data_IF_065886580408
#
_entry.id   IF_065886580408
#
_cell.length_a   1.000
_cell.length_b   1.000
_cell.length_c   1.000
_cell.angle_alpha   90.00
_cell.angle_beta   90.00
_cell.angle_gamma   90.00
#
_symmetry.space_group_name_H-M   'P 1'
#
loop_
_entity.id
_entity.type
_entity.pdbx_description
1 polymer ?
#
# COMPACT_ATOMS: atom_id res chain seq x y z
N UNK A 1 -20.94 -19.60 -3.09
CA UNK A 1 -19.24 -19.62 -2.62
C UNK A 1 -18.38 -20.22 -2.50
N UNK A 2 -17.32 -19.83 -2.94
CA UNK A 2 -16.43 -20.90 -3.73
C UNK A 2 -14.97 -20.40 -2.48
N UNK A 3 -15.38 -20.90 -1.36
CA UNK A 3 -14.16 -20.96 -0.70
C UNK A 3 -13.53 -22.08 0.03
N UNK A 4 -12.40 -22.07 -0.25
CA UNK A 4 -11.42 -23.78 -0.08
C UNK A 4 -11.46 -23.88 1.37
N UNK A 5 -11.79 -22.93 2.23
CA UNK A 5 -11.31 -22.97 3.54
C UNK A 5 -12.61 -22.00 4.17
N UNK A 6 -13.12 -22.28 5.32
CA UNK A 6 -14.28 -21.91 6.10
C UNK A 6 -14.32 -22.00 7.81
N UNK A 7 -13.78 -20.86 8.61
CA UNK A 7 -14.14 -21.31 9.72
C UNK A 7 -14.68 -20.06 10.59
N UNK A 8 -15.35 -20.42 11.75
CA UNK A 8 -16.27 -19.92 12.55
C UNK A 8 -15.36 -19.19 13.85
N UNK A 9 -15.37 -18.19 14.34
CA UNK A 9 -15.09 -18.08 15.08
C UNK A 9 -15.68 -16.74 15.98
N UNK A 10 -15.65 -16.77 17.36
CA UNK A 10 -16.92 -16.35 17.99
C UNK A 10 -18.11 -15.85 16.96
N UNK A 11 -18.63 -14.20 16.86
CA UNK A 11 -19.19 -14.05 16.02
C UNK A 11 -18.81 -13.72 14.29
N UNK A 12 -17.74 -14.12 13.89
CA UNK A 12 -16.81 -13.89 12.63
C UNK A 12 -17.07 -15.13 11.63
N UNK A 13 -17.82 -15.22 10.63
CA UNK A 13 -17.12 -16.00 9.41
C UNK A 13 -16.21 -15.93 8.57
N UNK A 14 -15.20 -16.33 8.46
CA UNK A 14 -13.97 -15.95 7.70
C UNK A 14 -13.77 -17.70 6.63
N UNK A 15 -13.17 -16.91 5.53
CA UNK A 15 -13.31 -18.00 4.61
C UNK A 15 -12.11 -17.57 3.65
N UNK A 16 -11.47 -18.62 2.98
CA UNK A 16 -9.74 -18.40 2.45
C UNK A 16 -10.38 -19.21 1.09
N UNK A 17 -10.35 -18.54 -0.20
CA UNK A 17 -10.92 -18.58 -1.32
C UNK A 17 -9.73 -19.62 -2.03
N UNK A 18 -8.30 -19.34 -1.76
CA UNK A 18 -7.59 -19.99 -2.37
C UNK A 18 -6.68 -20.76 -1.79
N UNK A 19 -6.48 -20.89 -0.58
CA UNK A 19 -5.63 -22.06 0.23
C UNK A 19 -7.16 -22.99 0.97
N UNK A 20 -6.28 -23.98 1.79
CA UNK A 20 -6.83 -25.06 2.34
C UNK A 20 -7.36 -25.02 4.06
N UNK A 21 -6.55 -23.94 4.23
CA UNK A 21 -6.79 -23.75 5.65
C UNK A 21 -7.32 -21.99 5.36
N UNK A 22 -7.77 -21.85 7.09
CA UNK A 22 -8.06 -20.55 7.06
C UNK A 22 -6.44 -20.06 7.95
N UNK A 23 -5.96 -18.96 7.80
CA UNK A 23 -4.80 -18.26 8.61
C UNK A 23 -5.23 -17.98 10.19
N UNK A 24 -5.00 -18.11 11.31
CA UNK A 24 -4.80 -17.54 12.81
C UNK A 24 -5.12 -16.27 12.08
N UNK A 25 -6.26 -15.25 12.42
CA UNK A 25 -5.55 -13.94 12.49
C UNK A 25 -5.45 -13.45 13.80
N UNK A 26 -4.95 -12.39 13.31
CA UNK A 26 -3.88 -11.46 14.69
C UNK A 26 -4.76 -10.94 15.49
N UNK A 27 -6.06 -10.76 15.26
CA UNK A 27 -7.56 -9.90 15.27
C UNK A 27 -7.81 -10.63 16.72
N UNK A 28 -7.13 -11.72 17.23
CA UNK A 28 -7.34 -12.61 18.38
C UNK A 28 -6.44 -12.65 19.66
N UNK A 29 -5.16 -11.98 19.23
CA UNK A 29 -4.23 -11.69 20.38
C UNK A 29 -4.40 -10.45 20.98
N UNK A 30 -4.65 -10.19 21.59
CA UNK A 30 -4.77 -9.15 22.61
C UNK A 30 -3.17 -8.61 23.04
N UNK A 31 -2.53 -9.37 23.24
CA UNK A 31 -1.46 -9.12 24.00
C UNK A 31 -0.13 -9.25 23.16
N UNK A 32 0.10 -9.14 22.02
CA UNK A 32 1.56 -9.15 21.12
C UNK A 32 1.39 -7.56 19.64
N UNK A 33 1.08 -6.92 20.46
CA UNK A 33 1.08 -5.42 19.97
C UNK A 33 2.21 -4.79 19.96
N UNK A 34 3.59 -5.79 19.38
CA UNK A 34 4.87 -4.20 19.51
C UNK A 34 4.95 -4.12 18.19
N UNK A 35 5.11 -2.59 17.61
CA UNK A 35 5.33 -2.13 16.27
C UNK A 35 6.89 -2.41 16.04
N UNK A 36 6.88 -3.65 15.25
CA UNK A 36 8.21 -3.88 14.81
C UNK A 36 8.72 -2.92 13.29
N UNK A 37 10.22 -2.44 13.24
CA UNK A 37 10.26 -2.40 12.32
C UNK A 37 10.63 -3.41 11.85
N UNK A 38 10.05 -3.52 9.46
CA UNK A 38 11.05 -4.38 8.74
C UNK A 38 11.54 -4.30 8.58
N UNK A 39 12.12 -4.97 7.62
CA UNK A 39 14.15 -4.59 7.31
C UNK A 39 13.49 -3.99 5.94
N UNK A 40 12.36 -3.74 5.16
CA UNK A 40 12.19 -3.16 4.34
C UNK A 40 11.73 -1.79 4.81
N UNK A 41 11.79 -0.96 6.29
CA UNK A 41 11.90 0.77 6.17
C UNK A 41 10.47 0.71 6.77
N UNK A 42 9.55 -0.49 6.74
CA UNK A 42 8.00 0.02 6.98
C UNK A 42 7.52 -0.45 9.08
N UNK A 43 6.95 0.45 9.27
CA UNK A 43 6.63 -0.10 10.60
C UNK A 43 5.65 -0.80 10.21
N UNK A 44 5.00 -2.18 10.97
CA UNK A 44 3.78 -3.18 10.99
C UNK A 44 3.71 -3.35 12.05
N UNK A 45 2.39 -3.12 12.43
CA UNK A 45 2.42 -4.41 13.95
C UNK A 45 2.25 -5.68 13.56
N UNK A 46 1.96 -6.19 12.49
CA UNK A 46 1.17 -7.37 11.62
C UNK A 46 1.28 -7.39 10.24
N UNK A 47 1.78 -8.07 9.44
CA UNK A 47 1.62 -8.23 7.98
C UNK A 47 0.08 -8.28 7.56
N UNK A 48 -0.34 -6.92 7.16
CA UNK A 48 -1.46 -6.79 6.54
C UNK A 48 -2.43 -7.78 5.92
N UNK A 49 -1.86 -8.30 5.11
CA UNK A 49 -1.85 -9.41 4.26
C UNK A 49 -2.50 -10.91 5.30
N UNK A 50 -2.37 -10.61 6.74
CA UNK A 50 -2.80 -11.74 7.40
C UNK A 50 -4.26 -11.08 8.30
N UNK A 51 -4.73 -9.80 7.89
CA UNK A 51 -5.77 -9.29 8.77
C UNK A 51 -7.09 -9.71 8.07
N UNK A 52 -8.31 -10.00 8.02
CA UNK A 52 -9.31 -11.13 7.23
C UNK A 52 -9.82 -9.21 6.74
N UNK A 53 -10.29 -9.07 5.65
CA UNK A 53 -11.01 -8.19 4.98
C UNK A 53 -12.31 -8.31 4.92
N UNK A 54 -12.67 -7.41 5.66
CA UNK A 54 -14.44 -7.38 5.75
C UNK A 54 -14.88 -7.06 4.07
N UNK A 55 -16.13 -8.53 3.68
CA UNK A 55 -16.54 -8.83 3.07
C UNK A 55 -17.88 -7.94 2.88
N UNK A 56 -17.65 -6.62 1.58
CA UNK A 56 -19.03 -5.86 0.90
C UNK A 56 -19.43 -6.38 -0.47
N UNK A 57 -20.69 -6.74 0.14
CA UNK A 57 -21.29 -7.10 -1.10
C UNK A 57 -21.28 -6.49 -2.81
N UNK A 58 -20.91 -4.97 -2.48
CA UNK A 58 -20.72 -3.99 -3.27
C UNK A 58 -19.62 -3.64 -4.42
N UNK A 59 -18.41 -4.31 -3.07
CA UNK A 59 -17.49 -4.44 -3.68
C UNK A 59 -16.52 -5.88 -3.15
N UNK A 60 -16.79 -6.93 -3.98
CA UNK A 60 -16.95 -8.19 -3.60
C UNK A 60 -15.40 -8.47 -4.03
N UNK A 61 -14.65 -7.45 -4.57
CA UNK A 61 -13.38 -7.65 -5.31
C UNK A 61 -12.35 -6.69 -4.30
N UNK A 62 -12.72 -6.17 -3.76
CA UNK A 62 -11.88 -5.03 -2.52
C UNK A 62 -11.33 -5.71 -2.21
N UNK A 63 -11.42 -7.51 -1.66
CA UNK A 63 -10.87 -8.28 -1.01
C UNK A 63 -9.15 -8.93 -1.79
N UNK A 64 -9.66 -8.42 -3.07
CA UNK A 64 -8.30 -9.22 -4.61
C UNK A 64 -7.39 -8.48 -4.30
N UNK A 65 -6.35 -8.04 -3.32
CA UNK A 65 -5.43 -7.46 -3.06
C UNK A 65 -4.14 -8.30 -4.49
N UNK A 66 -4.09 -7.24 -5.59
CA UNK A 66 -3.00 -7.72 -6.89
C UNK A 66 -1.54 -8.30 -6.06
N UNK A 67 -1.56 -9.46 -6.52
CA UNK A 67 -0.21 -9.89 -6.21
C UNK A 67 1.21 -8.84 -6.87
N UNK A 68 2.07 -9.21 -5.55
CA UNK A 68 3.85 -8.65 -7.04
C UNK A 68 3.50 -8.99 -8.17
N UNK A 69 3.64 -8.51 -9.01
CA UNK A 69 3.78 -8.95 -10.83
C UNK A 69 2.99 -9.79 -11.17
N UNK A 70 1.74 -9.53 -10.50
CA UNK A 70 0.36 -10.12 -11.42
C UNK A 70 -0.28 -8.41 -12.10
N UNK A 71 -0.17 -7.35 -11.93
CA UNK A 71 -0.35 -6.42 -12.82
C UNK A 71 0.98 -5.66 -13.29
N UNK A 72 1.47 -6.09 -14.36
CA UNK A 72 2.83 -5.16 -14.89
C UNK A 72 2.66 -3.99 -14.58
N UNK A 73 1.79 -3.40 -15.03
CA UNK A 73 1.86 -1.82 -15.38
C UNK A 73 1.58 -1.21 -14.16
N UNK A 74 1.75 -2.01 -12.81
CA UNK A 74 1.14 -1.18 -11.82
C UNK A 74 2.57 -2.09 -10.65
N UNK A 75 3.91 -2.51 -11.15
CA UNK A 75 5.17 -2.49 -10.34
C UNK A 75 5.64 -1.34 -9.49
N UNK A 76 5.22 -0.34 -9.84
CA UNK A 76 5.78 0.78 -9.00
C UNK A 76 4.86 0.79 -7.21
N UNK A 77 3.86 0.06 -7.50
CA UNK A 77 2.62 -0.19 -6.16
C UNK A 77 3.59 -1.03 -5.11
N UNK A 78 4.47 -1.88 -6.08
CA UNK A 78 5.42 -2.70 -4.66
C UNK A 78 6.74 -2.51 -5.10
N UNK A 79 7.36 -1.26 -5.27
CA UNK A 79 8.68 -0.74 -5.16
C UNK A 79 9.32 -0.45 -3.83
N UNK A 80 10.43 -1.15 -3.58
CA UNK A 80 11.33 -0.75 -1.72
C UNK A 80 11.75 -0.12 -2.65
N UNK A 81 12.81 1.31 -2.36
CA UNK A 81 13.51 2.10 -2.97
C UNK A 81 15.32 1.69 -2.30
N UNK A 82 15.68 1.64 -2.79
CA UNK A 82 17.34 1.26 -2.72
C UNK A 82 18.14 2.95 -2.23
N UNK A 83 19.49 2.03 -1.62
CA UNK A 83 20.35 3.26 -1.79
C UNK A 83 21.20 3.63 -3.49
N UNK A 84 20.64 3.23 -3.95
CA UNK A 84 21.19 3.48 -5.55
C UNK A 84 20.00 4.02 -6.30
N UNK A 85 18.99 4.25 -5.87
CA UNK A 85 17.84 4.87 -6.12
C UNK A 85 17.37 6.88 -4.79
N UNK A 86 18.46 7.03 -4.45
CA UNK A 86 18.81 7.79 -3.52
C UNK A 86 20.14 8.85 -3.83
N UNK A 87 19.29 10.14 -4.54
CA UNK A 87 20.34 10.81 -5.67
C UNK A 87 20.97 11.95 -4.58
N UNK A 88 21.84 11.87 -3.74
CA UNK A 88 22.78 13.20 -3.06
C UNK A 88 22.80 14.13 -4.26
N UNK A 89 22.50 15.50 -3.92
CA UNK A 89 23.02 16.49 -4.54
C UNK A 89 24.45 16.62 -4.40
N UNK A 90 25.27 16.74 -5.66
CA UNK A 90 26.75 17.25 -5.30
C UNK A 90 26.75 18.50 -4.28
N UNK A 91 28.16 17.94 -3.64
CA UNK A 91 28.68 19.54 -2.58
C UNK A 91 27.33 19.35 -1.61
N UNK A 92 26.58 18.41 -0.90
CA UNK A 92 25.83 18.27 0.03
C UNK A 92 26.83 18.07 1.26
N UNK A 93 26.50 18.97 2.02
CA UNK A 93 27.24 18.19 3.50
C UNK A 93 26.29 17.27 4.44
N UNK A 94 25.23 17.00 3.90
CA UNK A 94 24.40 16.46 4.61
C UNK A 94 23.83 15.00 3.84
N UNK A 95 23.75 13.99 4.58
CA UNK A 95 23.01 12.83 3.84
C UNK A 95 21.91 12.76 3.37
N UNK A 96 20.99 13.92 2.66
CA UNK A 96 20.08 14.47 2.09
C UNK A 96 19.89 14.22 0.71
N UNK A 97 18.93 13.28 0.14
CA UNK A 97 18.71 13.52 -1.55
C UNK A 97 17.28 12.96 -1.79
N UNK A 98 17.25 13.06 -3.09
CA UNK A 98 15.98 12.92 -3.81
C UNK A 98 15.75 11.49 -4.10
N UNK A 99 14.76 11.35 -4.35
CA UNK A 99 14.51 9.71 -4.94
C UNK A 99 14.50 10.11 -6.48
N UNK A 100 14.96 9.28 -7.07
CA UNK A 100 15.68 9.01 -8.46
C UNK A 100 14.35 9.26 -9.42
N UNK A 101 14.82 10.58 -10.49
CA UNK A 101 13.62 11.18 -11.29
C UNK A 101 12.37 10.30 -12.09
N UNK A 102 13.64 8.87 -12.46
CA UNK A 102 12.75 7.97 -13.28
C UNK A 102 11.65 7.14 -11.99
N UNK A 103 11.85 6.64 -10.69
CA UNK A 103 11.02 6.44 -9.96
C UNK A 103 9.91 7.41 -9.41
N UNK A 104 10.46 8.71 -9.27
CA UNK A 104 8.75 9.69 -8.80
C UNK A 104 8.09 9.94 -10.45
N UNK A 105 8.64 9.58 -11.19
CA UNK A 105 7.57 9.41 -12.61
C UNK A 105 6.65 8.16 -13.10
N UNK A 106 7.14 7.01 -12.35
CA UNK A 106 6.58 6.18 -12.22
C UNK A 106 5.58 6.13 -11.37
N UNK A 107 5.68 7.07 -10.48
CA UNK A 107 5.14 7.53 -9.17
C UNK A 107 3.67 8.01 -9.75
N UNK A 108 4.13 8.87 -10.65
CA UNK A 108 3.19 9.94 -10.87
C UNK A 108 2.38 9.44 -12.32
N UNK A 109 2.69 8.62 -13.00
CA UNK A 109 2.16 7.62 -14.09
C UNK A 109 0.93 6.71 -13.24
N UNK A 110 1.19 6.34 -11.97
CA UNK A 110 -0.11 5.43 -11.32
C UNK A 110 -0.84 6.45 -10.79
N UNK A 111 -0.77 7.53 -10.05
CA UNK A 111 -1.41 8.50 -9.57
C UNK A 111 -2.55 8.96 -10.72
N UNK A 112 -1.98 9.14 -11.63
CA UNK A 112 -2.73 9.74 -12.90
C UNK A 112 -3.73 8.64 -13.68
N UNK A 113 -3.18 7.22 -13.68
CA UNK A 113 -3.82 6.14 -13.82
C UNK A 113 -5.21 5.93 -13.48
N UNK A 114 -4.68 6.20 -11.63
CA UNK A 114 -5.76 5.70 -10.71
C UNK A 114 -6.92 6.94 -10.68
N UNK A 115 -6.28 8.22 -10.72
CA UNK A 115 -7.41 9.36 -10.73
C UNK A 115 -8.27 9.26 -12.13
N UNK A 116 -7.64 8.93 -13.64
CA UNK A 116 -9.09 8.46 -14.45
C UNK A 116 -9.48 7.47 -14.31
N UNK A 117 -8.76 6.26 -13.48
CA UNK A 117 -9.91 6.01 -13.33
C UNK A 117 -11.02 5.55 -12.64
N UNK A 118 -10.72 6.28 -11.54
CA UNK A 118 -11.78 6.75 -10.25
C UNK A 118 -12.73 7.87 -11.28
N UNK A 119 -12.65 8.75 -12.09
CA UNK A 119 -13.83 9.73 -12.97
C UNK A 119 -14.51 8.97 -13.56
N UNK A 120 -13.97 7.78 -13.83
CA UNK A 120 -15.01 7.13 -14.49
C UNK A 120 -15.62 5.96 -13.77
N UNK A 121 -16.04 5.94 -12.26
CA UNK A 121 -16.37 5.23 -11.30
C UNK A 121 -17.04 6.19 -10.98
N UNK A 122 -17.02 7.11 -10.58
CA UNK A 122 -17.78 8.56 -9.93
C UNK A 122 -18.96 8.23 -10.22
N UNK A 123 -19.87 8.01 -10.97
CA UNK A 123 -21.27 7.85 -11.67
C UNK A 123 -22.09 6.49 -10.44
N UNK A 124 -21.34 6.09 -9.68
CA UNK A 124 -21.70 4.43 -8.94
C UNK A 124 -21.39 4.39 -7.60
N UNK A 125 -21.00 5.60 -6.53
CA UNK A 125 -20.51 4.98 -5.31
C UNK A 125 -20.98 6.23 -4.27
N UNK A 126 -20.96 5.43 -3.06
CA UNK A 126 -21.12 6.38 -1.98
C UNK A 126 -20.11 6.80 -0.63
N UNK A 127 -18.85 5.99 -1.40
CA UNK A 127 -17.49 6.33 -0.46
C UNK A 127 -16.61 7.60 -1.29
N UNK A 128 -17.01 8.90 -2.16
CA UNK A 128 -16.08 9.80 -2.93
C UNK A 128 -15.19 10.26 -2.11
N UNK A 129 -15.94 11.04 -0.62
CA UNK A 129 -14.83 11.64 0.12
C UNK A 129 -13.67 10.93 0.86
N UNK A 130 -13.33 9.89 1.04
CA UNK A 130 -12.58 8.67 1.63
C UNK A 130 -11.58 9.06 0.16
N UNK A 131 -11.89 8.52 -0.83
CA UNK A 131 -11.53 7.90 -2.13
C UNK A 131 -10.55 9.40 -2.33
N UNK A 132 -11.38 10.34 -2.52
CA UNK A 132 -10.96 11.97 -2.85
C UNK A 132 -9.48 12.60 -1.78
N UNK A 133 -10.04 12.38 -0.06
CA UNK A 133 -8.80 12.73 0.38
C UNK A 133 -7.83 11.56 0.17
N UNK A 134 -7.87 10.83 -0.01
CA UNK A 134 -6.36 9.77 -0.81
C UNK A 134 -6.09 10.00 -1.55
N UNK A 135 -6.64 10.14 -2.81
CA UNK A 135 -5.93 10.54 -3.82
C UNK A 135 -4.95 11.93 -3.74
N UNK A 136 -5.39 13.18 -2.62
CA UNK A 136 -5.55 14.01 -2.52
C UNK A 136 -3.67 14.43 -1.72
N UNK A 137 -3.72 13.26 -0.79
CA UNK A 137 -2.71 12.95 0.19
C UNK A 137 -1.72 12.16 -0.59
N UNK A 138 -1.69 11.07 -1.35
CA UNK A 138 -0.56 10.70 -2.48
C UNK A 138 -0.26 12.19 -3.30
N UNK A 139 -1.03 12.43 -4.24
CA UNK A 139 -0.88 13.74 -4.98
C UNK A 139 0.80 14.61 -3.85
N UNK A 140 0.13 14.97 -2.97
CA UNK A 140 1.20 15.38 -1.91
C UNK A 140 2.71 14.77 -1.56
N UNK A 141 2.22 13.66 -1.34
CA UNK A 141 3.52 13.02 -1.25
C UNK A 141 4.19 12.54 -2.26
N UNK A 142 3.89 12.30 -3.67
CA UNK A 142 4.46 12.46 -4.77
C UNK A 142 5.12 13.90 -4.82
N UNK A 143 4.29 14.99 -4.96
CA UNK A 143 5.51 16.17 -5.01
C UNK A 143 6.40 16.27 -4.47
N UNK A 144 6.28 15.93 -2.71
CA UNK A 144 7.30 15.76 -1.62
C UNK A 144 8.77 15.31 -2.00
N UNK A 145 8.42 13.72 -2.80
CA UNK A 145 9.48 12.75 -3.19
C UNK A 145 10.33 13.58 -4.38
N UNK A 146 9.10 14.74 -5.29
CA UNK A 146 9.89 15.35 -6.18
C UNK A 146 10.62 16.71 -5.94
N UNK A 147 10.25 17.51 -4.53
CA UNK A 147 10.88 18.48 -5.07
C UNK A 147 11.58 18.62 -3.72
N UNK A 148 11.53 18.14 -2.22
CA UNK A 148 11.96 18.01 -1.34
C UNK A 148 13.13 16.90 -0.70
N UNK A 149 14.31 17.39 -0.11
CA UNK A 149 15.34 16.36 -0.25
C UNK A 149 15.17 16.19 1.63
N UNK A 150 15.09 14.69 1.56
CA UNK A 150 14.97 13.83 2.51
C UNK A 150 16.33 13.15 3.04
N UNK A 151 16.42 12.57 4.32
CA UNK A 151 16.92 11.09 4.48
C UNK A 151 16.61 10.28 3.89
N UNK A 152 17.76 9.35 3.72
CA UNK A 152 17.05 7.80 3.46
C UNK A 152 15.90 6.78 3.94
N UNK A 153 16.12 7.08 5.53
CA UNK A 153 15.06 6.67 6.27
C UNK A 153 13.86 7.41 5.51
N UNK A 154 13.53 8.52 5.71
CA UNK A 154 12.17 9.58 5.60
C UNK A 154 11.73 9.09 4.18
N UNK A 155 12.59 8.93 2.75
CA UNK A 155 11.91 8.73 1.80
C UNK A 155 11.57 7.03 1.69
N UNK A 156 12.09 6.44 2.61
CA UNK A 156 11.35 4.81 2.47
C UNK A 156 10.18 5.00 2.94
N UNK A 157 9.81 5.69 4.23
CA UNK A 157 8.44 5.91 4.93
C UNK A 157 7.27 7.06 3.56
N UNK A 158 7.83 7.62 2.86
CA UNK A 158 7.05 8.25 2.19
C UNK A 158 6.81 7.15 1.10
N UNK A 159 7.55 6.91 0.17
CA UNK A 159 7.42 5.53 -0.66
C UNK A 159 6.36 4.41 -0.01
N UNK A 160 6.89 3.75 1.12
CA UNK A 160 5.96 2.63 1.86
C UNK A 160 4.47 3.39 2.11
N UNK A 161 3.61 4.85 2.45
CA UNK A 161 2.95 5.56 2.25
C UNK A 161 2.25 6.14 1.40
N UNK A 162 2.84 5.87 -0.14
CA UNK A 162 1.84 5.95 -1.22
C UNK A 162 1.77 4.23 -2.01
N UNK A 163 2.11 3.85 -1.09
CA UNK A 163 1.50 2.10 -1.54
C UNK A 163 0.38 1.76 -0.69
#
# INVERSE_FOLDING_TARGET
>A
LDARAVACKDHWVITSPNVDFVPEPHLFKEDEHELHPHADGRFGLVNCFQWPQNYEKEYKYSVCIPRKDSLPTHAIAWYNPTHNDFIIPPGSKFAVGMLLDAKVKEFEQLHHFLCNHHHHLQSRSVAKADLRHRMASAQHKVTRLRHHPLIFRDLVVFVAQLQ
#
